data_IF_197304192533
#
_entry.id   IF_197304192533
#
_cell.length_a   1.000
_cell.length_b   1.000
_cell.length_c   1.000
_cell.angle_alpha   90.00
_cell.angle_beta   90.00
_cell.angle_gamma   90.00
#
_symmetry.space_group_name_H-M   'P 1'
#
loop_
_entity.id
_entity.type
_entity.pdbx_description
1 polymer ?
#
# COMPACT_ATOMS: atom_id res chain seq x y z
N UNK A 1 1.68 10.94 -18.38
CA UNK A 1 2.82 10.27 -17.65
C UNK A 1 1.73 9.73 -15.95
N UNK A 2 1.50 8.37 -16.33
CA UNK A 2 0.79 8.14 -14.60
C UNK A 2 1.61 8.26 -13.41
N UNK A 3 1.07 9.31 -12.64
CA UNK A 3 1.46 9.59 -11.52
C UNK A 3 1.32 8.27 -10.72
N UNK A 4 2.84 7.86 -9.81
CA UNK A 4 2.56 6.65 -9.03
C UNK A 4 2.41 7.41 -7.70
N UNK A 5 1.23 7.18 -7.21
CA UNK A 5 0.99 7.38 -5.64
C UNK A 5 1.23 6.37 -4.93
N UNK A 6 1.40 5.26 -5.23
CA UNK A 6 1.44 4.19 -3.77
C UNK A 6 3.22 4.11 -3.33
N UNK A 7 3.24 4.31 -2.66
CA UNK A 7 4.07 3.43 -1.57
C UNK A 7 4.62 2.23 -1.25
N UNK A 8 3.94 1.67 -2.41
CA UNK A 8 3.95 -0.04 -2.60
C UNK A 8 4.88 -0.40 -3.80
N UNK A 9 5.48 -1.23 -3.94
CA UNK A 9 5.95 -1.68 -5.70
C UNK A 9 5.19 -3.23 -5.20
N UNK A 10 3.69 -3.50 -6.35
CA UNK A 10 2.76 -4.28 -5.83
C UNK A 10 2.40 -4.62 -7.55
N UNK A 11 2.54 -5.96 -8.01
CA UNK A 11 2.08 -6.89 -9.05
C UNK A 11 0.78 -6.15 -9.69
N UNK A 12 1.03 -5.90 -10.67
CA UNK A 12 -0.09 -5.56 -10.98
C UNK A 12 -1.00 -4.24 -11.14
N UNK A 13 0.19 -3.38 -10.91
CA UNK A 13 -0.33 -1.94 -10.57
C UNK A 13 -1.49 -1.22 -11.29
N UNK A 14 -2.07 -0.99 -10.51
CA UNK A 14 -3.19 -0.46 -11.69
C UNK A 14 -3.48 1.02 -11.56
N UNK A 15 -2.12 1.89 -11.71
CA UNK A 15 -2.13 2.91 -11.86
C UNK A 15 -2.35 3.40 -13.21
N UNK A 16 -1.90 2.16 -13.89
CA UNK A 16 -2.36 2.60 -15.31
C UNK A 16 -3.66 2.67 -16.02
N UNK A 17 -4.43 2.36 -15.11
CA UNK A 17 -5.72 2.29 -15.50
C UNK A 17 -6.43 3.97 -14.75
N UNK A 18 -5.72 4.64 -14.11
CA UNK A 18 -6.11 5.84 -13.64
C UNK A 18 -7.07 6.73 -15.00
N UNK A 19 -6.18 6.81 -15.41
CA UNK A 19 -7.00 7.82 -16.93
C UNK A 19 -8.07 6.99 -17.16
N UNK A 20 -8.29 5.74 -18.01
CA UNK A 20 -9.03 5.05 -18.14
C UNK A 20 -11.03 5.45 -17.04
N UNK A 21 -10.04 4.98 -15.84
CA UNK A 21 -11.41 5.14 -15.00
C UNK A 21 -11.82 6.60 -14.28
N UNK A 22 -10.80 7.34 -14.62
CA UNK A 22 -11.41 8.88 -14.37
C UNK A 22 -12.06 9.10 -15.82
N UNK A 23 -12.05 8.54 -16.70
CA UNK A 23 -12.79 9.27 -17.69
C UNK A 23 -14.34 8.38 -17.47
N UNK A 24 -14.30 7.21 -16.57
CA UNK A 24 -15.51 6.47 -16.68
C UNK A 24 -16.02 7.43 -15.93
N UNK A 25 -15.39 8.07 -14.38
CA UNK A 25 -16.29 8.21 -13.70
C UNK A 25 -17.00 9.59 -14.32
N UNK A 26 -15.83 10.71 -15.03
CA UNK A 26 -16.86 11.71 -15.94
C UNK A 26 -18.00 11.61 -16.83
N UNK A 27 -17.81 10.47 -17.57
CA UNK A 27 -19.03 9.76 -18.49
C UNK A 27 -19.97 9.95 -17.75
N UNK A 28 -20.11 9.60 -16.49
CA UNK A 28 -20.98 8.92 -15.99
C UNK A 28 -21.38 9.59 -14.56
N UNK A 29 -20.93 11.22 -15.06
CA UNK A 29 -21.51 12.16 -14.09
C UNK A 29 -21.28 11.18 -12.17
N UNK A 30 -20.25 10.95 -12.02
CA UNK A 30 -19.53 10.46 -11.18
C UNK A 30 -19.07 11.10 -9.77
N UNK A 31 -18.28 12.25 -10.46
CA UNK A 31 -17.43 12.86 -9.95
C UNK A 31 -17.73 13.21 -8.48
N UNK A 32 -16.67 13.48 -7.46
CA UNK A 32 -16.88 13.30 -5.79
C UNK A 32 -17.33 12.37 -5.38
N UNK A 33 -17.49 11.23 -6.25
CA UNK A 33 -18.12 9.61 -5.31
C UNK A 33 -17.66 8.83 -4.44
N UNK A 34 -17.78 7.74 -4.23
CA UNK A 34 -16.64 7.52 -3.37
C UNK A 34 -16.40 6.08 -4.51
N UNK A 35 -14.85 5.57 -4.58
CA UNK A 35 -14.33 4.38 -5.33
C UNK A 35 -14.09 3.67 -4.32
N UNK A 36 -14.17 2.09 -4.37
CA UNK A 36 -14.11 1.17 -3.44
C UNK A 36 -13.33 0.27 -4.78
N UNK A 37 -12.18 -0.08 -3.79
CA UNK A 37 -10.94 -0.96 -4.39
C UNK A 37 -11.16 -2.31 -3.79
N UNK A 38 -11.77 -3.58 -3.98
CA UNK A 38 -11.55 -4.75 -3.04
C UNK A 38 -10.07 -5.65 -3.02
N UNK A 39 -9.84 -5.35 -3.96
CA UNK A 39 -8.61 -5.96 -4.61
C UNK A 39 -7.08 -4.52 -4.57
N UNK A 40 -7.15 -3.90 -3.43
CA UNK A 40 -6.20 -2.72 -3.35
C UNK A 40 -5.10 -3.41 -3.45
N UNK A 41 -4.17 -4.23 -3.03
CA UNK A 41 -2.74 -4.29 -3.25
C UNK A 41 -2.08 -3.28 -2.81
N UNK A 42 -1.79 -2.27 -3.85
CA UNK A 42 -0.70 -0.75 -3.91
C UNK A 42 -1.46 0.16 -3.71
N UNK A 43 -3.05 0.11 -3.99
CA UNK A 43 -4.02 1.25 -4.42
C UNK A 43 -3.24 1.74 -5.20
N UNK A 44 -3.13 1.70 -6.28
CA UNK A 44 -2.20 3.04 -7.70
C UNK A 44 -3.07 3.26 -7.99
N UNK A 45 -4.27 3.05 -8.83
CA UNK A 45 -5.28 3.66 -9.27
C UNK A 45 -6.03 4.43 -8.38
N UNK A 46 -6.90 3.90 -6.81
CA UNK A 46 -7.56 4.65 -6.06
C UNK A 46 -6.83 5.92 -5.47
N UNK A 47 -5.96 5.80 -5.34
CA UNK A 47 -4.72 7.15 -4.62
C UNK A 47 -4.84 8.06 -5.74
N UNK A 48 -4.38 7.87 -7.33
CA UNK A 48 -4.35 8.73 -8.10
C UNK A 48 -5.80 9.68 -8.71
N UNK A 49 -6.85 8.60 -8.41
CA UNK A 49 -8.45 8.99 -8.18
C UNK A 49 -8.44 10.08 -7.44
N UNK A 50 -8.06 9.68 -6.61
CA UNK A 50 -8.11 10.57 -4.85
C UNK A 50 -7.27 11.67 -5.18
N UNK A 51 -6.28 11.94 -5.59
CA UNK A 51 -5.30 13.09 -4.91
C UNK A 51 -5.71 13.98 -6.64
N UNK A 52 -6.48 13.20 -7.66
CA UNK A 52 -6.73 13.86 -8.27
C UNK A 52 -7.94 14.89 -8.15
N UNK A 53 -8.52 14.85 -7.16
CA UNK A 53 -9.57 15.14 -7.01
C UNK A 53 -11.50 14.22 -7.79
N UNK A 54 -10.77 13.42 -8.68
CA UNK A 54 -12.26 12.89 -9.41
C UNK A 54 -12.85 11.87 -8.18
N UNK A 55 -12.56 11.66 -6.95
CA UNK A 55 -13.49 10.99 -5.48
C UNK A 55 -13.21 11.43 -4.67
N UNK A 56 -14.02 11.82 -3.50
CA UNK A 56 -13.64 12.42 -2.29
C UNK A 56 -13.24 11.40 -1.44
N UNK A 57 -13.62 10.00 -1.91
CA UNK A 57 -13.26 8.94 -0.99
C UNK A 57 -13.01 7.69 -1.46
N UNK A 58 -12.04 7.27 -0.99
CA UNK A 58 -11.73 5.70 -1.38
C UNK A 58 -11.86 4.70 -0.05
N UNK A 59 -11.95 3.78 -0.52
CA UNK A 59 -12.23 2.54 0.16
C UNK A 59 -11.46 1.41 -0.20
N UNK A 60 -10.28 0.80 0.66
CA UNK A 60 -9.60 -0.27 0.29
C UNK A 60 -9.73 -1.64 0.95
N UNK A 61 -9.87 -2.29 0.30
CA UNK A 61 -9.61 -3.84 0.93
C UNK A 61 -8.42 -4.79 0.68
N UNK A 62 -8.25 -5.74 1.54
CA UNK A 62 -7.10 -6.75 0.42
C UNK A 62 -7.53 -7.96 1.59
N UNK A 63 -7.49 -9.32 0.94
CA UNK A 63 -7.67 -10.38 1.43
C UNK A 63 -6.18 -10.43 2.18
N UNK A 64 -5.21 -10.20 1.63
CA UNK A 64 -3.38 -10.26 2.37
C UNK A 64 -3.49 -9.48 3.88
N UNK A 65 -3.50 -10.17 4.37
CA UNK A 65 -3.09 -9.52 5.94
C UNK A 65 -2.23 -8.19 6.21
N UNK A 66 -0.88 -8.73 5.01
CA UNK A 66 0.20 -7.97 5.76
C UNK A 66 0.20 -6.98 4.90
N UNK A 67 -0.49 -6.42 3.70
CA UNK A 67 -1.48 -5.21 2.70
C UNK A 67 -1.98 -4.55 3.35
N UNK A 68 -3.01 -5.57 4.56
CA UNK A 68 -4.10 -4.68 5.79
C UNK A 68 -3.21 -3.97 6.52
N UNK A 69 -2.46 -4.49 6.97
CA UNK A 69 -1.62 -3.81 7.66
C UNK A 69 -0.72 -2.88 7.39
N UNK A 70 -0.02 -3.24 6.49
CA UNK A 70 0.67 -1.26 6.10
C UNK A 70 -0.38 -0.54 5.86
N UNK A 71 -1.66 -0.54 5.21
CA UNK A 71 -2.39 1.01 5.06
C UNK A 71 -3.17 1.11 6.31
N UNK A 72 -3.19 -0.10 7.08
CA UNK A 72 -3.98 0.40 8.40
C UNK A 72 -2.83 1.34 9.41
N UNK A 73 -1.66 0.83 9.57
CA UNK A 73 -0.15 1.51 9.81
C UNK A 73 -0.71 2.92 9.67
N UNK A 74 -0.63 3.50 7.65
CA UNK A 74 -0.28 4.04 7.39
C UNK A 74 -1.67 5.15 7.80
N UNK A 75 -2.99 5.00 7.66
CA UNK A 75 -3.81 5.42 8.27
C UNK A 75 -3.61 5.97 10.10
N UNK A 76 -3.67 5.19 10.45
CA UNK A 76 -3.56 4.81 12.56
C UNK A 76 -2.40 5.53 13.14
N UNK A 77 -0.79 4.89 12.29
CA UNK A 77 0.34 5.07 12.91
C UNK A 77 1.30 5.72 12.29
N UNK A 78 0.68 6.64 11.26
CA UNK A 78 1.97 7.41 10.29
C UNK A 78 3.30 7.67 11.34
N UNK A 79 3.01 8.27 11.97
CA UNK A 79 4.01 8.83 12.46
C UNK A 79 4.97 8.07 13.62
N UNK A 80 4.63 6.94 13.82
CA UNK A 80 5.13 5.76 14.32
C UNK A 80 6.33 4.74 13.14
N UNK A 81 5.33 4.39 12.13
CA UNK A 81 5.95 3.78 11.18
C UNK A 81 6.85 4.76 10.36
N UNK A 82 6.75 6.46 9.96
CA UNK A 82 7.85 7.17 9.56
C UNK A 82 9.23 7.04 10.65
N UNK A 83 8.82 6.82 12.09
CA UNK A 83 10.23 6.70 12.57
C UNK A 83 10.77 5.53 12.62
N UNK A 84 9.81 4.63 12.25
CA UNK A 84 10.35 3.06 12.09
C UNK A 84 11.14 3.45 11.00
N UNK A 85 10.62 3.96 9.79
CA UNK A 85 11.41 3.66 8.46
C UNK A 85 12.80 4.73 8.50
N UNK A 86 12.78 5.87 9.33
CA UNK A 86 13.83 6.26 9.33
C UNK A 86 14.90 5.84 10.21
N UNK A 87 14.72 5.25 11.29
CA UNK A 87 15.45 5.14 12.52
C UNK A 87 15.99 3.56 12.14
N UNK A 88 15.48 2.34 11.38
CA UNK A 88 15.65 1.31 10.84
C UNK A 88 16.68 1.46 9.97
N UNK A 89 18.23 0.82 10.19
CA UNK A 89 19.41 0.70 9.52
C UNK A 89 18.70 -0.04 7.92
N UNK A 90 19.23 -0.04 6.74
CA UNK A 90 18.76 -1.19 6.00
C UNK A 90 20.36 -2.08 5.85
N UNK A 91 20.24 -3.26 6.29
CA UNK A 91 21.08 -3.95 6.49
C UNK A 91 20.38 -5.58 6.31
N UNK A 92 21.18 -6.35 6.02
CA UNK A 92 21.07 -7.72 5.99
C UNK A 92 20.47 -8.78 7.29
N UNK A 93 21.21 -7.64 8.62
CA UNK A 93 20.02 -8.17 10.01
C UNK A 93 18.86 -7.67 10.03
N UNK A 94 18.64 -6.42 9.71
CA UNK A 94 17.40 -5.88 10.03
C UNK A 94 16.17 -6.66 8.93
N UNK A 95 16.82 -6.92 7.85
CA UNK A 95 16.07 -7.53 7.05
C UNK A 95 15.71 -9.17 7.35
N UNK A 96 16.62 -9.92 8.32
CA UNK A 96 16.20 -11.38 8.82
C UNK A 96 14.91 -10.69 9.89
N UNK A 97 14.95 -9.65 10.45
CA UNK A 97 14.23 -9.47 11.49
C UNK A 97 12.90 -9.18 10.84
N UNK A 98 12.99 -8.46 10.27
CA UNK A 98 11.38 -8.14 8.95
C UNK A 98 10.62 -9.32 8.49
N UNK A 99 11.74 -10.23 8.12
CA UNK A 99 11.16 -11.36 7.23
C UNK A 99 11.37 -12.16 8.49
N UNK A 100 11.43 -12.45 9.71
CA UNK A 100 10.41 -13.26 10.43
C UNK A 100 9.46 -12.38 11.42
N UNK A 101 8.87 -11.39 11.24
CA UNK A 101 8.33 -10.83 11.76
C UNK A 101 6.55 -11.02 10.31
N UNK A 102 7.16 -10.92 9.35
CA UNK A 102 6.36 -11.38 8.05
C UNK A 102 5.95 -12.47 8.38
N UNK A 103 6.73 -13.61 8.57
CA UNK A 103 6.49 -15.02 8.43
C UNK A 103 5.43 -15.23 9.23
N UNK A 104 6.21 -14.17 10.72
CA UNK A 104 5.02 -14.67 12.34
C UNK A 104 4.05 -13.53 12.50
N UNK A 105 2.78 -12.89 11.33
CA UNK A 105 2.57 -12.14 11.34
C UNK A 105 1.05 -12.01 12.53
N UNK A 106 0.85 -13.18 13.06
CA UNK A 106 0.12 -13.18 14.08
C UNK A 106 0.38 -12.97 15.30
N UNK A 107 1.51 -12.97 15.27
CA UNK A 107 2.71 -12.57 16.62
C UNK A 107 3.12 -11.46 16.96
N UNK A 108 2.51 -10.36 16.35
CA UNK A 108 2.94 -9.37 16.07
C UNK A 108 1.85 -8.09 16.18
N UNK A 109 1.82 -6.80 16.34
CA UNK A 109 0.60 -5.95 16.04
C UNK A 109 0.74 -5.55 14.82
N UNK A 110 -0.41 -4.74 13.95
CA UNK A 110 -0.59 -4.43 12.59
C UNK A 110 0.85 -3.72 12.55
N UNK A 111 1.00 -2.38 13.46
CA UNK A 111 2.26 -1.87 13.40
C UNK A 111 3.70 -2.37 13.01
N UNK A 112 4.40 -3.44 13.35
CA UNK A 112 4.84 -4.15 13.43
C UNK A 112 5.03 -4.63 11.94
N UNK A 113 3.82 -5.55 11.77
CA UNK A 113 3.51 -6.19 10.54
C UNK A 113 3.43 -5.51 9.06
N UNK A 114 2.74 -4.52 9.34
CA UNK A 114 3.00 -3.16 8.26
C UNK A 114 4.32 -2.64 8.06
N UNK A 115 5.06 -2.13 8.76
CA UNK A 115 6.50 -1.91 8.78
C UNK A 115 6.94 -2.58 7.89
N UNK A 116 7.14 -4.18 8.66
CA UNK A 116 8.15 -5.59 7.79
C UNK A 116 7.49 -5.78 6.53
N UNK A 117 6.56 -5.31 6.51
CA UNK A 117 5.84 -5.77 4.90
C UNK A 117 6.41 -4.58 4.20
N UNK A 118 6.25 -3.08 4.78
CA UNK A 118 7.25 -2.06 3.88
C UNK A 118 8.43 -2.38 3.62
N UNK A 119 9.00 -2.81 5.02
CA UNK A 119 10.58 -2.87 4.46
C UNK A 119 10.99 -3.59 3.55
N UNK A 120 9.92 -5.00 3.63
CA UNK A 120 10.47 -5.95 2.91
C UNK A 120 10.07 -5.64 1.00
N UNK A 121 8.96 -4.89 1.10
CA UNK A 121 8.79 -4.61 -0.03
C UNK A 121 9.87 -3.73 -1.01
N UNK A 122 10.18 -2.80 -0.31
CA UNK A 122 11.20 -1.75 -0.95
C UNK A 122 12.79 -2.43 -1.12
N UNK A 123 12.96 -3.44 -0.21
CA UNK A 123 14.26 -4.33 0.27
C UNK A 123 14.32 -5.59 -0.85
N UNK A 124 13.30 -5.99 -1.07
CA UNK A 124 13.17 -7.60 -1.85
C UNK A 124 13.55 -7.35 -3.10
N UNK A 125 14.17 -7.99 -4.02
CA UNK A 125 14.21 -8.17 -5.46
C UNK A 125 12.67 -7.96 -6.05
N UNK A 126 12.91 -6.40 -6.97
CA UNK A 126 11.47 -5.92 -7.47
C UNK A 126 9.99 -5.86 -6.74
N UNK A 127 10.25 -5.81 -5.03
CA UNK A 127 9.56 -5.40 -4.05
C UNK A 127 8.55 -7.12 -3.84
N UNK A 128 8.90 -8.22 -4.68
CA UNK A 128 8.14 -9.12 -4.10
C UNK A 128 8.22 -9.75 -2.91
N UNK A 129 7.07 -9.76 -2.55
CA UNK A 129 6.02 -10.65 -1.19
C UNK A 129 5.93 -11.78 -0.39
N UNK A 130 6.45 -12.66 -1.69
CA UNK A 130 5.78 -14.33 -1.92
C UNK A 130 6.94 -15.10 -0.69
N UNK A 131 6.73 -15.28 0.20
CA UNK A 131 6.80 -15.98 1.18
C UNK A 131 7.99 -15.83 2.05
N UNK A 132 8.46 -14.52 2.07
CA UNK A 132 9.49 -13.95 2.97
C UNK A 132 10.15 -14.47 4.19
#
# INVERSE_FOLDING_TARGET
MALINSPLRYPGGKSALSDFLSQVILENNLEGGVYAEPYCGGAGAALNLLFAEYVEKIILNDADRSIYAFWWSVLHQSGKLIELIDKTPVNIEHWQMQKEIYNNQKKHSLLKVGFATFFLNRCNRSGILLKA
#
